data_IF_300499149088
#
_entry.id   IF_300499149088
#
_cell.length_a   1.000
_cell.length_b   1.000
_cell.length_c   1.000
_cell.angle_alpha   90.00
_cell.angle_beta   90.00
_cell.angle_gamma   90.00
#
_symmetry.space_group_name_H-M   'P 1'
#
loop_
_entity.id
_entity.type
_entity.pdbx_description
1 polymer ?
#
# COMPACT_ATOMS: atom_id res chain seq x y z
N UNK A 1 -10.00 3.92 10.78
CA UNK A 1 -11.62 3.00 10.21
C UNK A 1 -10.67 1.51 10.15
N UNK A 2 -11.26 0.57 10.74
CA UNK A 2 -10.55 -0.89 10.36
C UNK A 2 -10.56 -1.20 8.42
N UNK A 3 -9.86 -1.47 8.48
CA UNK A 3 -9.62 -2.34 7.11
C UNK A 3 -10.54 -3.16 6.96
N UNK A 4 -11.63 -3.57 5.79
CA UNK A 4 -12.20 -4.85 5.88
C UNK A 4 -10.98 -5.70 5.91
N UNK A 5 -11.17 -7.28 6.45
CA UNK A 5 -9.98 -8.67 5.99
C UNK A 5 -9.66 -8.33 4.47
N UNK A 6 -10.32 -8.34 4.06
CA UNK A 6 -10.63 -8.78 2.20
C UNK A 6 -9.80 -7.55 1.61
N UNK A 7 -9.41 -6.55 2.14
CA UNK A 7 -9.24 -5.40 1.29
C UNK A 7 -7.80 -4.84 1.58
N UNK A 8 -7.57 -5.38 3.55
CA UNK A 8 -6.19 -4.97 3.73
C UNK A 8 -5.00 -5.59 2.80
N UNK A 9 -4.80 -6.44 1.72
CA UNK A 9 -3.82 -6.60 1.08
C UNK A 9 -2.78 -8.11 1.74
N UNK A 10 -3.50 -8.28 2.99
CA UNK A 10 -2.37 -9.20 3.58
C UNK A 10 -1.90 -10.75 2.48
N UNK A 11 -2.92 -11.02 1.61
CA UNK A 11 -2.77 -12.44 0.70
C UNK A 11 -2.47 -11.67 -0.42
N UNK A 12 -2.04 -10.44 -1.22
CA UNK A 12 -1.62 -9.97 -2.43
C UNK A 12 -0.49 -10.70 -3.21
N UNK A 13 -0.49 -10.80 -4.04
CA UNK A 13 0.81 -11.53 -4.68
C UNK A 13 1.51 -10.48 -5.14
N UNK A 14 2.16 -9.45 -4.62
CA UNK A 14 2.99 -8.76 -4.78
C UNK A 14 3.87 -8.80 -3.27
N UNK A 15 2.99 -9.56 -2.32
CA UNK A 15 3.41 -9.21 -0.92
C UNK A 15 4.77 -10.64 -0.98
N UNK A 16 6.05 -9.86 -0.70
CA UNK A 16 7.21 -10.92 -0.18
C UNK A 16 7.35 -11.69 0.91
N UNK A 17 7.43 -12.95 0.61
CA UNK A 17 7.30 -13.81 1.55
C UNK A 17 8.49 -14.45 2.38
N UNK A 18 8.05 -14.68 3.57
CA UNK A 18 9.66 -15.61 4.14
C UNK A 18 10.50 -14.82 4.47
N UNK A 19 11.97 -15.45 4.29
CA UNK A 19 12.93 -14.64 4.53
C UNK A 19 13.47 -13.43 3.23
N UNK A 20 12.23 -13.09 2.21
CA UNK A 20 12.42 -12.18 1.42
C UNK A 20 12.20 -11.23 1.92
N UNK A 21 11.23 -10.72 2.81
CA UNK A 21 10.65 -9.77 3.40
C UNK A 21 11.68 -8.83 4.07
N UNK A 22 11.57 -7.53 3.53
CA UNK A 22 12.75 -6.84 3.92
C UNK A 22 12.19 -5.76 5.10
N UNK A 23 10.73 -6.11 5.02
CA UNK A 23 9.75 -4.63 6.18
C UNK A 23 8.90 -5.61 7.01
N UNK A 24 8.87 -5.56 8.23
CA UNK A 24 8.03 -6.04 9.21
C UNK A 24 6.17 -5.91 9.26
N UNK A 25 5.73 -5.64 7.82
CA UNK A 25 4.51 -5.53 7.19
C UNK A 25 3.73 -6.30 7.11
N UNK A 26 2.22 -6.43 7.54
CA UNK A 26 1.53 -7.64 7.83
C UNK A 26 0.34 -7.38 6.28
N UNK A 27 0.23 -6.25 6.30
CA UNK A 27 -0.68 -5.61 5.52
C UNK A 27 -0.50 -4.64 4.65
N UNK A 28 -1.23 -4.08 3.62
CA UNK A 28 -0.98 -2.66 2.38
C UNK A 28 -0.31 -1.30 3.24
N UNK A 29 -1.24 -1.33 4.49
CA UNK A 29 -1.03 0.37 5.58
C UNK A 29 0.11 0.00 6.03
N UNK A 30 0.56 -1.28 6.84
CA UNK A 30 1.57 -1.27 7.51
C UNK A 30 3.18 -0.99 6.06
N UNK A 31 2.51 -1.91 4.92
CA UNK A 31 3.88 -1.27 3.90
C UNK A 31 4.23 -0.35 3.50
N UNK A 32 2.64 0.63 3.53
CA UNK A 32 3.10 2.24 3.13
C UNK A 32 3.71 2.78 4.42
N UNK A 33 3.14 2.82 5.47
CA UNK A 33 3.23 3.37 6.51
C UNK A 33 5.20 3.02 6.45
N UNK A 34 5.79 1.70 6.38
CA UNK A 34 7.13 1.45 6.71
C UNK A 34 8.16 2.17 5.55
N UNK A 35 7.39 2.56 4.67
CA UNK A 35 7.98 3.01 3.27
C UNK A 35 7.73 4.77 3.62
N UNK A 36 6.73 5.57 4.31
CA UNK A 36 6.73 6.86 4.52
C UNK A 36 7.85 7.37 5.64
N UNK A 37 8.38 6.23 6.51
CA UNK A 37 9.03 6.36 7.50
C UNK A 37 10.49 6.68 7.19
N UNK A 38 10.27 6.32 5.56
CA UNK A 38 12.22 6.92 5.59
C UNK A 38 11.94 7.96 4.81
N UNK A 39 10.98 8.85 4.96
CA UNK A 39 10.77 10.34 4.48
C UNK A 39 10.48 11.61 5.36
N UNK A 40 10.17 11.00 6.47
CA UNK A 40 9.99 11.84 7.69
C UNK A 40 10.69 12.81 7.96
N UNK A 41 11.77 13.04 7.73
CA UNK A 41 12.83 14.29 8.17
C UNK A 41 12.34 15.56 6.75
N UNK A 42 11.86 14.90 5.42
CA UNK A 42 11.60 15.88 4.43
C UNK A 42 10.06 16.09 3.98
N UNK A 43 9.57 16.98 4.92
CA UNK A 43 7.57 17.62 4.86
C UNK A 43 7.52 17.80 3.64
N UNK A 44 7.96 18.17 2.36
CA UNK A 44 7.03 18.37 1.43
C UNK A 44 6.80 17.00 0.74
N UNK A 45 7.95 16.17 0.85
CA UNK A 45 8.15 14.75 -0.04
C UNK A 45 6.96 14.02 0.78
N UNK A 46 7.39 13.70 2.25
CA UNK A 46 6.56 13.13 2.94
C UNK A 46 4.77 13.20 2.69
N UNK A 47 4.42 15.01 2.76
CA UNK A 47 3.28 15.39 2.56
C UNK A 47 2.69 14.28 1.50
N UNK A 48 3.38 14.56 0.30
CA UNK A 48 3.05 14.33 -0.98
C UNK A 48 3.16 12.80 -1.23
N UNK A 49 3.88 12.18 -0.72
CA UNK A 49 4.10 10.92 -0.94
C UNK A 49 2.75 10.08 -0.20
N UNK A 50 2.66 10.40 1.02
CA UNK A 50 1.46 10.44 1.35
C UNK A 50 0.29 10.43 1.29
N UNK A 51 0.11 11.62 0.59
CA UNK A 51 -1.44 11.87 -0.66
C UNK A 51 -1.46 11.18 -1.53
N UNK A 52 -0.25 11.21 -2.24
CA UNK A 52 -0.45 10.04 -3.54
C UNK A 52 -0.66 8.23 -3.42
N UNK A 53 0.37 8.05 -2.21
CA UNK A 53 -0.31 6.40 -1.28
C UNK A 53 -1.29 6.32 -0.97
N UNK A 54 -2.64 7.71 -0.14
CA UNK A 54 -3.78 7.37 0.32
C UNK A 54 -4.66 7.69 -0.92
N UNK A 55 -4.45 8.16 -2.08
CA UNK A 55 -5.10 8.13 -3.37
C UNK A 55 -4.89 6.86 -4.21
N UNK A 56 -4.13 6.58 -4.10
CA UNK A 56 -4.05 4.93 -4.68
C UNK A 56 -4.83 3.97 -4.02
N UNK A 57 -4.59 4.09 -2.70
CA UNK A 57 -5.25 2.67 -1.44
C UNK A 57 -6.96 3.11 -1.78
N UNK A 58 -7.05 3.67 -1.94
CA UNK A 58 -8.78 4.14 -1.59
C UNK A 58 -9.27 4.28 -3.42
N UNK A 59 -8.31 4.82 -3.94
CA UNK A 59 -8.95 4.27 -5.86
C UNK A 59 -9.33 3.10 -5.82
N UNK A 60 -7.82 1.95 -5.14
CA UNK A 60 -8.09 0.43 -5.63
C UNK A 60 -9.04 0.08 -4.62
N UNK A 61 -9.67 0.58 -3.45
CA UNK A 61 -10.46 -0.22 -2.59
C UNK A 61 -11.74 0.55 -2.90
N UNK A 62 -12.50 2.16 -3.49
CA UNK A 62 -13.15 2.02 -4.03
C UNK A 62 -13.57 1.41 -5.93
N UNK A 63 -12.89 1.74 -6.74
CA UNK A 63 -12.99 1.41 -7.86
C UNK A 63 -12.89 -0.38 -8.46
N UNK A 64 -11.93 -0.45 -7.77
CA UNK A 64 -11.60 -2.07 -8.43
C UNK A 64 -11.76 -2.77 -7.22
N UNK A 65 -12.47 -2.33 -5.99
CA UNK A 65 -12.82 -3.32 -4.87
C UNK A 65 -11.39 -4.41 -4.43
N UNK A 66 -10.60 -4.42 -4.57
CA UNK A 66 -8.84 -4.39 -4.37
C UNK A 66 -8.08 -4.08 -3.37
N UNK A 67 -7.14 -4.76 -2.52
CA UNK A 67 -6.14 -3.92 -2.13
C UNK A 67 -5.34 -3.69 -3.37
N UNK A 68 -3.98 -2.89 -2.44
CA UNK A 68 -2.90 -2.78 -3.54
C UNK A 68 -2.08 -3.93 -3.37
N UNK A 69 -1.57 -4.44 -2.98
CA UNK A 69 -0.47 -5.59 -3.00
C UNK A 69 -0.84 -6.42 -4.33
N UNK A 70 -2.21 -7.28 -4.48
CA UNK A 70 -1.94 -7.68 -5.66
C UNK A 70 -2.71 -6.80 -7.15
N UNK A 71 -2.26 -5.92 -7.57
CA UNK A 71 -2.25 -4.90 -8.29
C UNK A 71 -1.20 -5.11 -9.43
N UNK A 72 -1.50 -5.10 -10.47
CA UNK A 72 -0.66 -5.12 -11.79
C UNK A 72 -0.63 -4.16 -12.68
N UNK A 73 0.14 -3.78 -13.34
CA UNK A 73 0.25 -2.50 -14.45
C UNK A 73 -1.08 -2.56 -15.33
N UNK A 74 -1.82 -4.04 -15.53
CA UNK A 74 -3.22 -3.65 -16.22
C UNK A 74 -4.44 -3.09 -15.48
N UNK A 75 -4.53 -3.11 -14.09
CA UNK A 75 -5.05 -2.98 -13.38
C UNK A 75 -5.47 -0.91 -13.18
N UNK A 76 -3.86 -0.87 -13.32
CA UNK A 76 -3.90 0.51 -13.62
C UNK A 76 -4.35 1.24 -14.72
N UNK A 77 -5.06 2.76 -14.75
CA UNK A 77 -5.53 3.48 -15.54
C UNK A 77 -4.56 3.53 -16.86
N UNK A 78 -4.78 3.76 -17.93
CA UNK A 78 -3.68 4.56 -18.78
C UNK A 78 -3.42 6.69 -19.14
#
# INVERSE_FOLDING_TARGET
MPLLSELDGRNGSNRAAGNHALITADNDLDALHAWLVCFVDTNTTFDNYRKEADRLLLWAHVELHKPVSPLTHEDLPA
#
